data_IF_908986478178
#
_entry.id   IF_908986478178
#
_cell.length_a   1.000
_cell.length_b   1.000
_cell.length_c   1.000
_cell.angle_alpha   90.00
_cell.angle_beta   90.00
_cell.angle_gamma   90.00
#
_symmetry.space_group_name_H-M   'P 1'
#
loop_
_entity.id
_entity.type
_entity.pdbx_description
1 polymer ?
#
# COMPACT_ATOMS: atom_id res chain seq x y z
N UNK A 1 14.08 16.64 -0.63
CA UNK A 1 13.60 15.39 -1.09
C UNK A 1 13.54 13.90 -0.19
N UNK A 2 14.51 13.74 0.84
CA UNK A 2 14.67 12.83 2.00
C UNK A 2 13.61 12.68 2.23
N UNK A 3 13.04 13.91 3.44
CA UNK A 3 11.68 13.85 4.20
C UNK A 3 10.32 13.04 3.56
N UNK A 4 10.09 13.57 2.43
CA UNK A 4 9.01 12.93 1.50
C UNK A 4 9.08 11.51 1.21
N UNK A 5 10.09 10.94 0.82
CA UNK A 5 10.79 9.84 0.66
C UNK A 5 10.18 9.28 1.98
N UNK A 6 10.95 9.96 3.20
CA UNK A 6 10.75 8.51 4.38
C UNK A 6 9.00 8.77 4.93
N UNK A 7 8.29 9.91 4.76
CA UNK A 7 7.01 10.05 4.64
C UNK A 7 6.12 9.02 3.42
N UNK A 8 6.84 8.83 2.80
CA UNK A 8 5.69 8.41 1.37
C UNK A 8 6.85 6.42 1.94
N UNK A 9 7.73 5.84 2.61
CA UNK A 9 7.95 4.94 3.03
C UNK A 9 7.57 4.15 3.96
N UNK A 10 6.57 5.32 4.86
CA UNK A 10 5.76 4.92 6.58
C UNK A 10 4.75 4.97 5.88
N UNK A 11 4.15 5.77 5.08
CA UNK A 11 2.58 5.50 4.70
C UNK A 11 2.30 4.12 4.28
N UNK A 12 3.43 3.67 2.91
CA UNK A 12 3.47 2.49 2.39
C UNK A 12 3.80 1.05 3.60
N UNK A 13 4.31 1.73 4.47
CA UNK A 13 3.91 0.57 5.62
C UNK A 13 2.62 0.75 6.64
N UNK A 14 1.91 1.29 6.69
CA UNK A 14 1.08 1.16 7.16
C UNK A 14 -0.30 1.09 6.26
N UNK A 15 0.04 1.60 5.00
CA UNK A 15 -1.26 0.88 4.06
C UNK A 15 -1.00 -1.08 3.68
N UNK A 16 0.20 -1.54 4.06
CA UNK A 16 0.86 -2.88 3.81
C UNK A 16 0.06 -3.53 5.67
N UNK A 17 0.13 -2.51 6.78
CA UNK A 17 -0.80 -3.63 7.76
C UNK A 17 -2.01 -3.45 7.54
N UNK A 18 -2.70 -2.10 6.85
CA UNK A 18 -4.54 -2.59 6.55
C UNK A 18 -4.64 -3.50 5.63
N UNK A 19 -3.71 -3.78 4.73
CA UNK A 19 -4.49 -4.39 3.87
C UNK A 19 -4.30 -6.01 4.52
N UNK A 20 -3.04 -6.44 5.18
CA UNK A 20 -3.09 -7.43 6.24
C UNK A 20 -4.66 -8.13 6.92
N UNK A 21 -4.36 -6.53 7.56
CA UNK A 21 -6.18 -6.44 8.57
C UNK A 21 -7.06 -6.81 7.62
N UNK A 22 -7.48 -6.40 6.42
CA UNK A 22 -8.55 -7.13 5.60
C UNK A 22 -8.30 -8.63 5.43
N UNK A 23 -7.13 -9.23 5.21
CA UNK A 23 -6.96 -10.32 4.59
C UNK A 23 -7.56 -11.54 5.89
N UNK A 24 -7.57 -10.53 7.31
CA UNK A 24 -7.66 -12.19 8.24
C UNK A 24 -9.43 -11.70 8.75
N UNK A 25 -10.37 -10.64 7.85
CA UNK A 25 -11.73 -11.13 8.12
C UNK A 25 -11.93 -12.04 7.23
N UNK A 26 -12.43 -13.22 7.97
CA UNK A 26 -13.02 -14.60 7.44
C UNK A 26 -14.37 -14.41 7.94
N UNK A 27 -15.31 -13.58 6.83
CA UNK A 27 -16.71 -13.72 6.95
C UNK A 27 -17.20 -13.70 5.37
N UNK A 28 -17.90 -14.16 5.34
CA UNK A 28 -18.34 -14.98 4.01
C UNK A 28 -19.56 -13.17 3.39
N UNK A 29 -20.21 -12.72 4.38
CA UNK A 29 -21.00 -11.36 4.16
C UNK A 29 -20.35 -10.37 3.73
N UNK A 30 -19.03 -10.42 4.47
CA UNK A 30 -18.30 -8.97 3.98
C UNK A 30 -17.16 -9.24 2.48
N UNK A 31 -17.30 -10.88 2.20
CA UNK A 31 -15.83 -11.35 1.34
C UNK A 31 -16.17 -10.32 0.20
N UNK A 32 -16.76 -9.91 -0.70
CA UNK A 32 -17.16 -9.14 -1.79
C UNK A 32 -16.74 -7.89 -2.38
N UNK A 33 -17.09 -7.21 -1.12
CA UNK A 33 -16.65 -5.75 -0.63
C UNK A 33 -14.92 -5.64 -0.08
N UNK A 34 -14.55 -6.57 1.02
CA UNK A 34 -13.50 -6.36 0.94
C UNK A 34 -12.75 -6.82 0.89
N UNK A 35 -12.68 -8.12 -0.68
CA UNK A 35 -11.69 -8.34 -1.81
C UNK A 35 -11.74 -7.33 -2.65
N UNK A 36 -12.84 -6.66 -3.06
CA UNK A 36 -12.22 -4.86 -4.09
C UNK A 36 -11.45 -4.00 -3.47
N UNK A 37 -11.49 -3.27 -1.97
CA UNK A 37 -11.11 -2.77 -1.13
C UNK A 37 -9.16 -3.66 -1.48
N UNK A 38 -9.05 -4.92 -0.93
CA UNK A 38 -8.04 -5.41 -1.21
C UNK A 38 -7.31 -5.27 -2.44
N UNK A 39 -7.97 -5.39 -3.83
CA UNK A 39 -7.40 -5.06 -4.84
C UNK A 39 -6.80 -3.75 -5.07
N UNK A 40 -7.71 -2.54 -4.80
CA UNK A 40 -7.58 -1.33 -4.72
C UNK A 40 -6.54 -0.70 -3.70
N UNK A 41 -5.82 -1.38 -2.67
CA UNK A 41 -5.36 -1.16 -1.96
C UNK A 41 -4.02 -2.05 -2.53
N UNK A 42 -3.55 -2.93 -3.27
CA UNK A 42 -2.91 -3.11 -3.98
C UNK A 42 -2.25 -2.64 -5.15
N UNK A 43 -3.35 -2.31 -6.21
CA UNK A 43 -3.10 -1.06 -6.82
C UNK A 43 -2.18 0.30 -6.10
N UNK A 44 -2.72 0.47 -4.92
CA UNK A 44 -2.29 2.31 -4.24
C UNK A 44 -0.59 1.33 -4.08
N UNK A 45 0.01 0.66 -3.06
CA UNK A 45 1.01 0.22 -2.63
C UNK A 45 1.55 -0.22 -4.40
N UNK A 46 1.56 -0.98 -5.37
CA UNK A 46 2.15 -0.70 -6.49
C UNK A 46 2.62 1.01 -6.59
N UNK A 47 1.67 1.40 -6.96
CA UNK A 47 2.14 2.62 -7.36
C UNK A 47 2.72 3.66 -6.09
N UNK A 48 2.83 3.31 -5.36
CA UNK A 48 3.67 3.95 -3.71
C UNK A 48 4.92 3.65 -4.40
N UNK A 49 5.24 2.48 -4.47
CA UNK A 49 6.62 1.41 -4.74
C UNK A 49 6.97 2.44 -6.01
N UNK A 50 6.32 2.54 -6.90
CA UNK A 50 7.06 2.54 -8.01
C UNK A 50 7.35 4.15 -8.15
N UNK A 51 6.64 4.86 -7.34
CA UNK A 51 7.23 6.16 -6.96
C UNK A 51 8.68 6.29 -5.89
N UNK A 52 8.44 5.42 -4.85
CA UNK A 52 9.54 5.95 -4.22
C UNK A 52 10.59 5.30 -5.15
N UNK A 53 10.79 4.26 -5.99
CA UNK A 53 11.40 3.54 -6.50
C UNK A 53 12.39 4.47 -7.45
N UNK A 54 11.40 5.50 -8.52
CA UNK A 54 11.55 6.44 -9.48
C UNK A 54 12.44 7.79 -8.36
N UNK A 55 12.12 7.76 -7.42
CA UNK A 55 12.67 9.07 -6.94
C UNK A 55 13.85 8.68 -6.04
N UNK A 56 13.96 7.66 -5.82
CA UNK A 56 15.47 7.36 -5.05
C UNK A 56 16.90 6.54 -6.26
N UNK A 57 15.77 6.54 -7.88
CA UNK A 57 16.73 5.98 -8.91
C UNK A 57 17.46 7.16 -9.42
N UNK A 58 16.85 8.68 -9.16
CA UNK A 58 17.25 9.75 -10.15
C UNK A 58 18.15 10.73 -8.82
N UNK A 59 18.73 9.77 -7.97
CA UNK A 59 19.45 10.71 -6.99
C UNK A 59 20.78 10.19 -7.02
N UNK A 60 20.91 9.12 -7.74
CA UNK A 60 22.36 8.49 -8.35
C UNK A 60 22.68 9.13 -10.07
#
# INVERSE_FOLDING_TARGET
>A
MQQLINDSERRLSNLKRVRNGFLRIDSDEYRDGVNKQIVILDQVVMRLNWIIRGSVANIF
#
